data_IF_859478919128
#
_entry.id   IF_859478919128
#
_cell.length_a   1.000
_cell.length_b   1.000
_cell.length_c   1.000
_cell.angle_alpha   90.00
_cell.angle_beta   90.00
_cell.angle_gamma   90.00
#
_symmetry.space_group_name_H-M   'P 1'
#
loop_
_entity.id
_entity.type
_entity.pdbx_description
1 polymer ?
#
# COMPACT_ATOMS: atom_id res chain seq x y z
N UNK A 1 -7.61 -5.83 20.81
CA UNK A 1 -7.27 -6.76 20.19
C UNK A 1 -7.02 -6.62 18.74
N UNK A 2 -5.75 -6.46 18.23
CA UNK A 2 -5.53 -6.82 16.33
C UNK A 2 -6.13 -7.90 15.76
N UNK A 3 -7.44 -7.64 14.88
CA UNK A 3 -7.81 -8.41 14.16
C UNK A 3 -7.08 -9.67 13.16
N UNK A 4 -7.37 -10.42 13.60
CA UNK A 4 -6.03 -11.87 12.68
C UNK A 4 -6.57 -11.19 11.28
N UNK A 5 -5.21 -11.52 10.07
CA UNK A 5 -5.56 -10.81 8.92
C UNK A 5 -5.67 -12.19 8.49
N UNK A 6 -6.45 -12.40 7.18
CA UNK A 6 -6.17 -13.86 6.54
C UNK A 6 -5.23 -13.37 4.96
N UNK A 7 -4.41 -14.26 4.67
CA UNK A 7 -3.61 -14.13 3.99
C UNK A 7 -3.80 -13.48 2.29
N UNK A 8 -5.41 -13.93 1.73
CA UNK A 8 -6.02 -13.63 0.80
C UNK A 8 -6.47 -12.17 1.04
N UNK A 9 -6.53 -11.39 1.86
CA UNK A 9 -7.09 -10.09 1.82
C UNK A 9 -5.94 -8.78 1.57
N UNK A 10 -4.73 -9.26 1.88
CA UNK A 10 -3.37 -8.81 1.88
C UNK A 10 -2.87 -8.92 0.19
N UNK A 11 -3.13 -10.10 -0.13
CA UNK A 11 -2.70 -10.82 -1.73
C UNK A 11 -3.54 -9.58 -2.22
N UNK A 12 -5.15 -9.81 -2.06
CA UNK A 12 -6.03 -8.67 -3.10
C UNK A 12 -5.58 -7.63 -2.83
N UNK A 13 -5.36 -6.90 -1.77
CA UNK A 13 -4.95 -5.68 -1.96
C UNK A 13 -3.83 -5.14 -2.67
N UNK A 14 -2.83 -5.79 -2.49
CA UNK A 14 -1.74 -6.12 -3.45
C UNK A 14 -1.90 -5.73 -4.49
N UNK A 15 -2.61 -6.78 -5.64
CA UNK A 15 -2.87 -7.03 -6.75
C UNK A 15 -3.88 -5.86 -7.33
N UNK A 16 -5.10 -5.53 -6.61
CA UNK A 16 -6.18 -4.67 -7.11
C UNK A 16 -5.29 -2.98 -7.00
N UNK A 17 -4.36 -2.48 -6.47
CA UNK A 17 -3.60 -1.39 -5.88
C UNK A 17 -2.36 -1.54 -7.01
N UNK A 18 -2.71 -1.95 -8.10
CA UNK A 18 -1.54 -2.01 -9.49
C UNK A 18 -0.38 -2.98 -9.46
N UNK A 19 -0.32 -3.62 -8.28
CA UNK A 19 0.74 -5.02 -8.86
C UNK A 19 0.31 -5.96 -10.07
N UNK A 20 -1.31 -5.81 -10.74
CA UNK A 20 -1.61 -6.67 -12.01
C UNK A 20 -0.33 -6.06 -12.62
N UNK A 21 0.32 -4.89 -12.88
CA UNK A 21 0.70 -4.60 -13.93
C UNK A 21 2.70 -4.90 -14.33
N UNK A 22 2.93 -5.46 -13.30
CA UNK A 22 4.10 -6.23 -12.99
C UNK A 22 3.80 -7.47 -13.82
N UNK A 23 2.83 -7.69 -14.79
CA UNK A 23 2.61 -8.62 -15.36
C UNK A 23 1.85 -10.00 -14.74
N UNK A 24 1.65 -10.04 -13.67
CA UNK A 24 1.13 -10.97 -12.73
C UNK A 24 -0.29 -11.09 -12.88
N UNK A 25 -0.63 -11.77 -13.98
CA UNK A 25 -2.35 -12.21 -14.04
C UNK A 25 -2.00 -13.13 -13.15
N UNK A 26 -3.27 -13.19 -12.86
CA UNK A 26 -4.48 -14.03 -11.35
C UNK A 26 -3.96 -15.97 -11.68
N UNK A 27 -4.33 -16.36 -12.96
CA UNK A 27 -4.06 -17.50 -13.72
C UNK A 27 -2.35 -17.35 -13.25
N UNK A 28 -0.96 -17.01 -13.39
CA UNK A 28 -0.19 -17.34 -13.44
C UNK A 28 0.46 -17.43 -11.52
N UNK A 29 -0.35 -16.97 -10.73
CA UNK A 29 -0.43 -17.12 -9.41
C UNK A 29 -0.87 -18.69 -8.64
N UNK A 30 -1.73 -19.04 -9.56
CA UNK A 30 -2.16 -20.49 -8.95
C UNK A 30 -1.79 -21.42 -10.13
N UNK A 31 -0.77 -21.10 -10.85
CA UNK A 31 -0.52 -22.70 -12.26
C UNK A 31 0.81 -22.96 -11.46
N UNK A 32 2.04 -22.65 -10.76
CA UNK A 32 3.04 -23.14 -10.33
C UNK A 32 3.98 -22.66 -9.19
N UNK A 33 3.75 -22.85 -8.20
CA UNK A 33 4.97 -23.48 -7.16
C UNK A 33 5.38 -25.12 -7.62
N UNK A 34 6.79 -25.52 -7.54
CA UNK A 34 7.76 -24.70 -7.11
C UNK A 34 9.01 -24.99 -8.57
N UNK A 35 9.93 -23.49 -8.76
CA UNK A 35 11.33 -24.16 -8.93
C UNK A 35 11.54 -23.59 -10.60
N UNK A 36 11.11 -22.49 -10.78
CA UNK A 36 12.04 -22.16 -11.63
C UNK A 36 12.06 -20.43 -11.95
N UNK A 37 13.47 -19.78 -12.27
CA UNK A 37 13.37 -18.56 -11.86
C UNK A 37 12.97 -17.28 -12.64
N UNK A 38 12.88 -15.69 -12.70
CA UNK A 38 12.72 -14.71 -12.91
C UNK A 38 11.46 -14.55 -13.78
N UNK A 39 10.34 -14.21 -12.71
CA UNK A 39 9.71 -12.80 -12.96
C UNK A 39 9.72 -12.14 -11.84
N UNK A 40 9.89 -10.78 -12.07
CA UNK A 40 9.65 -10.16 -10.24
C UNK A 40 8.69 -10.15 -10.02
N UNK A 41 8.20 -10.68 -8.28
CA UNK A 41 7.28 -10.84 -7.87
C UNK A 41 6.89 -11.20 -6.84
N UNK A 42 6.17 -11.06 -5.80
CA UNK A 42 5.89 -11.13 -4.30
C UNK A 42 5.06 -12.67 -4.16
N UNK A 43 5.39 -12.99 -3.12
CA UNK A 43 4.38 -14.03 -2.57
C UNK A 43 3.69 -13.67 -0.56
N UNK A 44 2.59 -14.64 -0.40
CA UNK A 44 2.35 -14.01 0.71
C UNK A 44 2.20 -15.13 1.42
N UNK A 45 2.92 -15.64 3.03
CA UNK A 45 2.16 -17.05 3.69
C UNK A 45 1.71 -15.99 4.95
N UNK A 46 1.18 -16.85 5.25
CA UNK A 46 0.54 -16.70 6.95
C UNK A 46 0.79 -17.74 7.90
N UNK A 47 0.92 -17.85 9.22
CA UNK A 47 1.40 -18.19 10.01
C UNK A 47 1.02 -18.23 11.66
N UNK A 48 0.37 -19.25 12.19
CA UNK A 48 0.77 -19.38 13.69
C UNK A 48 1.59 -18.77 14.71
N UNK A 49 1.48 -17.64 15.41
CA UNK A 49 2.50 -17.92 16.32
C UNK A 49 2.21 -18.29 17.49
N UNK A 50 3.40 -19.01 18.49
CA UNK A 50 2.88 -19.70 19.22
C UNK A 50 2.23 -19.26 20.40
N UNK A 51 1.73 -17.93 20.46
CA UNK A 51 0.87 -17.34 21.22
C UNK A 51 -0.61 -17.33 20.69
N UNK A 52 -0.61 -17.79 19.30
CA UNK A 52 -1.82 -18.04 18.82
C UNK A 52 -2.08 -16.81 17.73
N UNK A 53 -1.28 -16.16 18.00
CA UNK A 53 -1.51 -14.60 16.84
C UNK A 53 -1.22 -15.07 15.46
N UNK A 54 -1.67 -14.91 14.79
CA UNK A 54 -1.76 -15.12 13.16
C UNK A 54 -0.86 -13.74 12.40
N UNK A 55 0.27 -14.37 12.12
CA UNK A 55 1.31 -13.70 11.11
C UNK A 55 1.08 -13.62 9.41
N UNK A 56 1.12 -12.49 9.47
CA UNK A 56 1.18 -12.72 7.82
C UNK A 56 2.89 -11.85 6.83
N UNK A 57 3.43 -12.37 6.20
CA UNK A 57 4.71 -12.08 5.63
C UNK A 57 4.41 -12.01 4.35
N UNK A 58 4.88 -10.69 3.56
CA UNK A 58 4.90 -10.74 2.05
C UNK A 58 6.61 -10.42 1.83
N UNK A 59 6.61 -11.49 1.17
CA UNK A 59 8.32 -11.66 0.61
C UNK A 59 8.53 -11.11 -0.80
N UNK A 60 9.38 -10.16 -1.45
CA UNK A 60 9.88 -10.16 -2.71
C UNK A 60 10.27 -11.11 -3.19
N UNK A 61 10.49 -10.97 -4.59
CA UNK A 61 11.27 -12.29 -5.40
C UNK A 61 11.70 -11.61 -6.72
N UNK A 62 12.63 -12.23 -7.08
CA UNK A 62 13.27 -11.64 -8.50
C UNK A 62 14.36 -10.83 -8.45
N UNK A 63 15.01 -10.50 -9.10
CA UNK A 63 16.44 -9.37 -9.73
C UNK A 63 16.02 -8.35 -8.41
N UNK A 64 14.71 -7.74 -9.19
CA UNK A 64 14.67 -6.11 -8.24
C UNK A 64 14.05 -6.18 -7.21
N UNK A 65 13.93 -7.44 -6.16
CA UNK A 65 13.42 -7.93 -4.62
C UNK A 65 13.28 -6.81 -3.89
N UNK A 66 14.52 -5.74 -4.32
CA UNK A 66 15.14 -4.72 -3.20
C UNK A 66 13.37 -3.22 -3.55
N UNK A 67 13.56 -2.99 -4.62
CA UNK A 67 12.02 -2.26 -5.75
C UNK A 67 11.18 -2.57 -5.28
N UNK A 68 11.04 -4.02 -5.42
CA UNK A 68 9.45 -4.57 -5.12
C UNK A 68 9.20 -4.43 -3.50
N UNK A 69 10.15 -5.45 -2.93
CA UNK A 69 9.44 -4.74 -1.51
C UNK A 69 9.44 -3.49 -1.14
N UNK A 70 10.24 -2.48 -1.52
CA UNK A 70 9.71 -1.00 -1.39
C UNK A 70 8.62 -0.63 -1.81
N UNK A 71 7.95 -1.26 -2.93
CA UNK A 71 6.36 -0.53 -3.76
C UNK A 71 5.41 -1.18 -2.77
N UNK A 72 5.47 -3.20 -2.09
CA UNK A 72 5.30 -3.41 -1.32
C UNK A 72 4.89 -2.62 0.22
N UNK A 73 5.49 -1.81 1.06
CA UNK A 73 5.70 -1.64 1.70
C UNK A 73 4.78 -0.02 1.53
N UNK A 74 5.12 0.80 0.78
CA UNK A 74 4.95 2.13 0.19
C UNK A 74 3.11 1.43 0.22
N UNK A 75 3.00 0.54 -0.65
CA UNK A 75 1.21 0.50 -0.84
C UNK A 75 0.54 0.27 0.27
N UNK A 76 1.04 -0.57 1.19
CA UNK A 76 -0.09 -1.36 2.78
C UNK A 76 0.42 -0.10 3.83
N UNK A 77 0.98 0.89 3.53
CA UNK A 77 1.06 1.90 4.07
C UNK A 77 0.52 3.84 3.75
N UNK A 78 -0.20 3.03 2.76
CA UNK A 78 -1.46 4.25 2.41
C UNK A 78 -2.80 4.70 2.87
N UNK A 79 -2.70 5.47 3.19
CA UNK A 79 -3.82 6.15 4.35
C UNK A 79 -4.91 5.49 4.85
N UNK A 80 -5.51 4.71 3.47
CA UNK A 80 -6.74 4.18 3.40
C UNK A 80 -6.83 2.44 3.30
N UNK A 81 -5.45 2.13 3.14
CA UNK A 81 -5.25 1.19 3.38
C UNK A 81 -5.19 0.25 4.95
N UNK A 82 -5.87 -0.92 5.43
CA UNK A 82 -6.04 -1.22 6.81
C UNK A 82 -5.11 -1.93 7.21
N UNK A 83 -3.75 -2.12 6.49
CA UNK A 83 -2.93 -2.64 6.77
C UNK A 83 -0.80 -1.77 7.57
N UNK A 84 -0.32 -2.59 8.30
CA UNK A 84 0.96 -1.80 8.57
C UNK A 84 1.92 -2.83 8.33
N UNK A 85 3.23 -2.72 7.35
CA UNK A 85 4.49 -3.26 7.91
C UNK A 85 5.00 -2.71 9.05
N UNK A 86 5.41 -4.01 9.91
CA UNK A 86 5.77 -3.92 11.16
C UNK A 86 7.67 -4.54 11.08
N UNK A 87 7.84 -3.91 11.61
CA UNK A 87 9.63 -4.06 11.63
C UNK A 87 9.81 -5.38 12.83
N UNK A 88 8.85 -5.51 13.66
CA UNK A 88 9.61 -6.34 14.82
C UNK A 88 8.51 -7.84 14.76
N UNK A 89 9.74 -8.41 14.03
CA UNK A 89 9.24 -9.76 13.96
C UNK A 89 10.90 -10.46 13.73
N UNK A 90 11.32 -11.66 14.75
CA UNK A 90 12.13 -12.20 14.63
C UNK A 90 12.38 -12.81 13.65
N UNK A 91 13.11 -13.07 12.93
CA UNK A 91 13.41 -14.38 11.48
C UNK A 91 12.47 -13.84 10.46
N UNK A 92 12.68 -12.72 10.26
CA UNK A 92 12.59 -12.28 8.50
C UNK A 92 13.85 -12.45 8.22
N UNK A 93 13.64 -12.50 7.03
CA UNK A 93 14.33 -12.50 5.40
C UNK A 93 14.46 -10.70 4.83
N UNK A 94 15.77 -10.60 4.74
CA UNK A 94 15.92 -9.46 4.24
C UNK A 94 14.94 -9.16 2.85
N UNK A 95 14.22 -10.38 2.01
CA UNK A 95 13.44 -9.80 0.97
C UNK A 95 11.61 -9.87 1.65
N UNK A 96 11.35 -9.62 3.30
CA UNK A 96 10.83 -10.04 3.30
C UNK A 96 10.52 -9.03 4.31
N UNK A 97 8.41 -8.65 4.62
CA UNK A 97 8.11 -8.04 5.62
C UNK A 97 6.85 -8.68 6.43
N UNK A 98 6.93 -8.46 7.82
CA UNK A 98 5.76 -8.90 8.35
C UNK A 98 4.57 -7.68 8.30
N UNK A 99 3.54 -7.96 8.14
CA UNK A 99 1.98 -7.25 7.92
C UNK A 99 1.12 -7.85 8.82
N UNK A 100 0.73 -6.71 9.55
CA UNK A 100 -0.59 -6.52 10.37
C UNK A 100 -1.78 -5.42 9.99
N UNK A 101 -2.79 -5.86 11.17
CA UNK A 101 -3.89 -4.85 10.88
C UNK A 101 -3.18 -3.50 11.47
N UNK A 102 -3.36 -2.73 10.34
CA UNK A 102 -2.98 -0.86 11.11
C UNK A 102 -4.31 -0.73 12.55
N UNK A 103 -3.47 -0.18 13.63
CA UNK A 103 -4.45 0.74 14.59
C UNK A 103 -5.27 1.58 14.03
N UNK A 104 -5.92 2.18 14.60
CA UNK A 104 -7.11 3.70 14.08
C UNK A 104 -6.07 4.45 14.15
N UNK A 105 -5.34 4.94 15.55
CA UNK A 105 -4.28 5.74 15.59
C UNK A 105 -3.25 5.86 14.09
N UNK A 106 -2.57 4.42 13.93
CA UNK A 106 -1.96 4.85 12.46
C UNK A 106 -2.69 4.87 11.33
N UNK A 107 -4.13 4.92 11.27
CA UNK A 107 -4.71 5.59 9.89
C UNK A 107 -4.85 6.33 10.17
N UNK A 108 -5.52 7.15 11.38
CA UNK A 108 -5.01 8.74 11.45
C UNK A 108 -4.02 9.45 11.25
N UNK A 109 -2.72 9.08 11.75
CA UNK A 109 -1.43 9.84 11.43
C UNK A 109 -1.21 9.37 10.13
N UNK A 110 -1.49 8.40 9.56
CA UNK A 110 -0.93 8.52 7.70
C UNK A 110 -2.45 9.46 7.21
N UNK A 111 -2.89 9.28 7.50
CA UNK A 111 -4.34 10.40 7.07
C UNK A 111 -3.72 11.70 7.01
N UNK A 112 -3.56 12.18 8.48
CA UNK A 112 -2.86 13.50 8.60
C UNK A 112 -1.85 13.69 7.68
N UNK A 113 -0.72 13.12 7.79
CA UNK A 113 0.53 12.93 6.89
C UNK A 113 0.39 13.40 5.65
N UNK A 114 -1.02 12.76 4.99
CA UNK A 114 -1.01 12.79 3.60
C UNK A 114 -1.38 14.01 3.44
N UNK A 115 -2.66 14.73 4.21
CA UNK A 115 -3.15 15.52 4.38
C UNK A 115 -2.19 17.22 4.25
N UNK A 116 -0.71 16.64 4.92
CA UNK A 116 -0.46 17.87 5.09
C UNK A 116 0.89 17.88 3.99
N UNK A 117 1.04 16.82 3.04
CA UNK A 117 1.57 17.11 1.79
C UNK A 117 0.85 17.17 0.65
N UNK A 118 -0.41 17.53 0.77
CA UNK A 118 -1.48 18.24 -0.31
C UNK A 118 -1.87 19.44 0.14
N UNK A 119 -1.62 19.96 1.24
CA UNK A 119 -2.28 21.02 2.20
C UNK A 119 -1.58 22.37 1.14
N UNK A 120 -0.54 22.55 0.46
CA UNK A 120 -0.12 23.73 -0.12
C UNK A 120 -0.49 23.23 -1.34
N UNK A 121 -1.03 22.23 -2.48
CA UNK A 121 -1.05 22.27 -4.03
C UNK A 121 -2.18 22.64 -3.82
N UNK A 122 -3.62 22.23 -2.52
CA UNK A 122 -5.01 22.85 -2.13
C UNK A 122 -4.98 24.04 -2.29
N UNK A 123 -4.15 24.66 -1.16
CA UNK A 123 -4.18 26.11 -1.20
C UNK A 123 -3.76 26.61 -2.44
N UNK A 124 -2.96 26.04 -2.94
CA UNK A 124 -3.02 26.83 -4.86
C UNK A 124 -3.89 27.26 -5.46
N UNK A 125 -4.62 25.52 -5.44
CA UNK A 125 -5.78 25.47 -6.27
C UNK A 125 -7.04 26.35 -5.78
N UNK A 126 -6.98 26.63 -4.70
CA UNK A 126 -7.88 27.42 -4.25
C UNK A 126 -7.56 28.65 -4.70
N UNK A 127 -6.57 29.20 -4.34
CA UNK A 127 -6.22 30.76 -4.83
C UNK A 127 -6.83 30.89 -6.53
N UNK A 128 -6.34 29.79 -7.22
CA UNK A 128 -6.59 29.92 -8.59
C UNK A 128 -8.23 29.92 -8.91
N UNK A 129 -8.55 29.11 -8.44
CA UNK A 129 -10.60 28.90 -8.43
C UNK A 129 -10.98 30.59 -7.70
N UNK A 130 -10.28 31.08 -6.89
CA UNK A 130 -10.95 32.36 -6.59
C UNK A 130 -10.39 33.55 -7.62
N UNK A 131 -9.31 33.63 -8.40
CA UNK A 131 -8.84 34.45 -8.68
C UNK A 131 -9.99 34.27 -10.59
N UNK A 132 -9.97 33.10 -10.79
CA UNK A 132 -10.93 32.64 -11.77
C UNK A 132 -12.05 33.20 -11.54
N UNK A 133 -13.05 32.77 -10.78
CA UNK A 133 -14.12 33.21 -10.13
C UNK A 133 -13.98 34.88 -10.22
N UNK A 134 -13.46 35.94 -9.73
CA UNK A 134 -13.30 36.91 -9.66
C UNK A 134 -13.29 37.92 -11.16
N UNK A 135 -12.44 37.08 -11.82
CA UNK A 135 -12.25 37.88 -13.56
C UNK A 135 -13.64 37.32 -14.14
N UNK A 136 -14.20 36.35 -13.64
CA UNK A 136 -15.77 35.52 -14.54
C UNK A 136 -16.88 37.05 -13.88
N UNK A 137 -16.66 36.92 -12.12
CA UNK A 137 -17.67 38.25 -12.42
C UNK A 137 -17.32 39.61 -12.36
N UNK A 138 -16.01 39.87 -12.50
CA UNK A 138 -15.52 41.37 -13.41
C UNK A 138 -15.79 41.57 -15.08
N UNK A 139 -15.98 40.33 -15.31
CA UNK A 139 -16.52 40.37 -16.81
C UNK A 139 -17.88 40.24 -16.94
N UNK A 140 -18.04 39.73 -16.13
CA UNK A 140 -20.52 39.48 -16.12
C UNK A 140 -20.84 40.81 -15.99
N UNK A 141 -20.13 41.66 -15.04
CA UNK A 141 -20.49 43.23 -14.80
C UNK A 141 -20.87 44.24 -15.73
N UNK A 142 -19.73 43.82 -16.70
CA UNK A 142 -19.31 44.96 -17.75
C UNK A 142 -20.26 44.76 -18.95
N UNK A 143 -20.76 43.37 -19.41
CA UNK A 143 -21.99 43.12 -20.33
C UNK A 143 -23.63 43.64 -19.85
#
# INVERSE_FOLDING_TARGET
MPRVTRQHTVAHHLVQGGFTDLRLTEAAQKKDRPGLYREDGFAVRSYLAPDGTLLTVAGAYGPDWVMTLAQIRYRLERPYVRYTVTDDAPELRDHELLVRWATREELQARKQAEAARQAPLVAQLRRQQCEQDAEDAGQSALF
#
